data_IF_696843587326
#
_entry.id   IF_696843587326
#
_cell.length_a   1.000
_cell.length_b   1.000
_cell.length_c   1.000
_cell.angle_alpha   90.00
_cell.angle_beta   90.00
_cell.angle_gamma   90.00
#
_symmetry.space_group_name_H-M   'P 1'
#
loop_
_entity.id
_entity.type
_entity.pdbx_description
1 polymer ?
#
# COMPACT_ATOMS: atom_id res chain seq x y z
N UNK A 1 -0.60 1.09 -18.77
CA UNK A 1 -0.71 2.54 -17.58
C UNK A 1 -2.18 2.57 -17.58
N UNK A 2 -2.89 2.55 -16.30
CA UNK A 2 -3.68 2.26 -15.84
C UNK A 2 -4.06 4.06 -15.64
N UNK A 3 -5.68 4.37 -16.67
CA UNK A 3 -6.36 5.91 -16.29
C UNK A 3 -7.15 5.95 -15.30
N UNK A 4 -7.48 6.88 -14.69
CA UNK A 4 -8.24 6.99 -13.36
C UNK A 4 -9.72 6.75 -13.27
N UNK A 5 -10.30 6.28 -14.67
CA UNK A 5 -11.12 5.51 -14.51
C UNK A 5 -11.04 4.28 -14.47
N UNK A 6 -10.29 3.56 -14.99
CA UNK A 6 -9.84 2.16 -14.42
C UNK A 6 -9.02 1.95 -13.12
N UNK A 7 -8.50 2.77 -12.80
CA UNK A 7 -8.10 2.92 -11.29
C UNK A 7 -9.57 2.93 -10.62
N UNK A 8 -10.47 3.85 -10.27
CA UNK A 8 -11.99 3.56 -9.48
C UNK A 8 -12.48 2.73 -9.96
N UNK A 9 -12.61 1.88 -11.17
CA UNK A 9 -13.78 0.88 -11.88
C UNK A 9 -12.53 -0.39 -10.72
N UNK A 10 -11.21 -0.59 -10.48
CA UNK A 10 -10.79 -1.36 -9.40
C UNK A 10 -11.36 -1.23 -8.11
N UNK A 11 -11.47 -0.28 -7.80
CA UNK A 11 -11.71 -0.26 -6.28
C UNK A 11 -13.53 -0.95 -6.24
N UNK A 12 -13.92 -0.86 -7.16
CA UNK A 12 -15.38 -1.92 -7.06
C UNK A 12 -15.34 -3.27 -7.25
N UNK A 13 -14.50 -3.68 -6.35
CA UNK A 13 -13.99 -5.15 -6.07
C UNK A 13 -14.61 -5.97 -5.28
N UNK A 14 -16.00 -5.49 -4.42
CA UNK A 14 -16.26 -6.40 -3.22
C UNK A 14 -15.08 -6.27 -2.06
N UNK A 15 -14.65 -5.32 -1.81
CA UNK A 15 -13.71 -5.24 -0.53
C UNK A 15 -14.47 -4.89 0.21
N UNK A 16 -14.15 -5.83 1.48
CA UNK A 16 -15.16 -5.40 2.75
C UNK A 16 -14.14 -4.00 3.82
N UNK A 17 -14.87 -3.00 3.59
CA UNK A 17 -14.73 -1.74 3.76
C UNK A 17 -16.02 -1.14 5.18
N UNK A 18 -15.75 -1.15 6.31
CA UNK A 18 -16.69 -0.92 6.90
C UNK A 18 -16.40 0.75 8.08
N UNK A 19 -17.79 1.79 7.89
CA UNK A 19 -17.25 3.41 8.19
C UNK A 19 -18.58 2.94 9.46
N UNK A 20 -18.22 3.72 10.53
CA UNK A 20 -19.39 3.81 11.49
C UNK A 20 -20.19 2.72 11.88
N UNK A 21 -19.35 0.94 11.84
CA UNK A 21 -20.13 -0.07 11.79
C UNK A 21 -20.87 -0.57 10.52
N UNK A 22 -21.23 -0.04 9.62
CA UNK A 22 -21.95 -0.46 8.33
C UNK A 22 -20.97 -0.43 7.13
N UNK A 23 -21.54 -1.62 6.81
CA UNK A 23 -20.16 -2.24 5.37
C UNK A 23 -20.72 -0.99 4.04
N UNK A 24 -19.71 -0.68 3.63
CA UNK A 24 -19.55 0.28 2.42
C UNK A 24 -19.80 -0.42 1.35
N UNK A 25 -20.59 -0.47 0.54
CA UNK A 25 -20.67 -0.71 -0.66
C UNK A 25 -20.08 -0.46 -1.39
N UNK A 26 -19.52 0.78 -2.23
CA UNK A 26 -18.57 1.06 -2.95
C UNK A 26 -17.95 2.07 -2.34
N UNK A 27 -16.23 2.25 -2.46
CA UNK A 27 -15.64 3.11 -1.84
C UNK A 27 -15.43 4.33 -2.05
N UNK A 28 -15.45 4.24 -3.45
CA UNK A 28 -15.79 5.58 -4.48
C UNK A 28 -16.72 6.21 -4.41
N UNK A 29 -17.79 6.18 -4.27
CA UNK A 29 -19.06 7.40 -4.10
C UNK A 29 -19.34 7.14 -2.73
N UNK A 30 -19.00 6.64 -1.63
CA UNK A 30 -19.77 6.45 -0.59
C UNK A 30 -18.97 7.81 0.07
N UNK A 31 -19.49 8.50 0.79
CA UNK A 31 -19.29 9.89 1.34
C UNK A 31 -18.00 10.31 2.18
N UNK A 32 -17.71 9.27 2.84
CA UNK A 32 -16.22 9.34 3.94
C UNK A 32 -15.44 8.57 3.25
N UNK A 33 -15.23 7.57 1.92
CA UNK A 33 -14.17 6.72 1.72
C UNK A 33 -13.88 7.66 0.34
N UNK A 34 -15.03 7.96 -0.80
CA UNK A 34 -15.03 8.91 -1.85
C UNK A 34 -13.52 9.72 -1.99
N UNK A 35 -13.44 10.64 -0.67
CA UNK A 35 -12.34 11.66 -0.62
C UNK A 35 -11.13 11.08 -0.73
N UNK A 36 -10.75 9.86 0.34
CA UNK A 36 -9.61 9.23 0.20
C UNK A 36 -9.44 8.51 -1.57
N UNK A 37 -10.33 8.22 -1.92
CA UNK A 37 -10.47 7.55 -3.20
C UNK A 37 -10.16 8.77 -4.48
N UNK A 38 -11.21 9.81 -4.18
CA UNK A 38 -10.35 11.34 -5.08
C UNK A 38 -8.89 11.57 -5.06
N UNK A 39 -8.57 11.15 -3.45
CA UNK A 39 -7.31 11.86 -3.57
C UNK A 39 -5.93 11.07 -3.99
N UNK A 40 -6.22 8.99 -3.65
CA UNK A 40 -5.50 8.20 -4.44
C UNK A 40 -5.28 8.37 -5.78
N UNK A 41 -6.91 9.13 -6.71
CA UNK A 41 -6.59 8.89 -8.05
C UNK A 41 -5.40 10.02 -8.35
N UNK A 42 -5.08 11.13 -7.54
CA UNK A 42 -3.73 12.03 -8.20
C UNK A 42 -2.56 11.33 -8.72
N UNK A 43 -2.09 10.61 -8.38
CA UNK A 43 -1.36 9.55 -8.85
C UNK A 43 -0.92 8.43 -10.53
N UNK A 44 -2.92 8.50 -10.47
CA UNK A 44 -3.05 7.88 -12.47
C UNK A 44 -3.28 9.13 -12.99
N UNK A 45 -3.78 10.61 -12.05
CA UNK A 45 -3.59 11.61 -13.35
C UNK A 45 -2.72 11.92 -13.54
N UNK A 46 -1.61 12.46 -12.31
CA UNK A 46 -0.42 12.51 -13.06
C UNK A 46 0.60 11.71 -13.94
N UNK A 47 0.23 10.28 -14.17
CA UNK A 47 0.40 9.57 -15.33
C UNK A 47 0.04 9.66 -16.35
N UNK A 48 -1.02 9.87 -16.36
CA UNK A 48 -1.51 10.46 -17.85
C UNK A 48 -1.20 11.99 -17.94
N UNK A 49 -1.17 13.00 -17.46
CA UNK A 49 -0.58 14.29 -17.73
C UNK A 49 0.51 14.14 -18.43
N UNK A 50 0.72 14.52 -19.82
CA UNK A 50 1.68 14.07 -21.01
C UNK A 50 2.89 15.66 -20.26
N UNK A 51 2.43 16.55 -19.93
CA UNK A 51 3.64 17.68 -18.89
C UNK A 51 4.59 17.09 -17.65
N UNK A 52 3.66 15.75 -17.24
CA UNK A 52 4.62 14.82 -16.02
C UNK A 52 5.25 14.00 -16.56
N UNK A 53 5.60 13.44 -18.00
CA UNK A 53 5.96 12.29 -18.49
C UNK A 53 7.47 11.55 -18.22
N UNK A 54 8.40 12.95 -18.35
CA UNK A 54 9.37 12.85 -17.92
C UNK A 54 10.00 11.91 -16.68
N UNK A 55 9.04 12.41 -15.58
CA UNK A 55 9.29 12.38 -14.08
C UNK A 55 8.27 11.15 -14.27
N UNK A 56 7.03 11.66 -14.26
CA UNK A 56 6.16 10.43 -13.85
C UNK A 56 6.33 9.05 -14.42
N UNK A 57 6.95 8.74 -15.77
CA UNK A 57 7.52 7.27 -16.22
C UNK A 57 8.59 6.86 -16.34
N UNK A 58 8.63 5.86 -16.60
CA UNK A 58 10.24 5.10 -16.37
C UNK A 58 9.89 4.17 -17.88
N UNK A 59 10.91 3.84 -19.08
CA UNK A 59 10.67 3.21 -19.64
C UNK A 59 11.75 2.06 -20.09
N UNK A 60 11.03 0.87 -19.87
CA UNK A 60 11.71 -0.31 -19.42
C UNK A 60 12.64 -0.65 -20.59
N UNK A 61 13.29 -1.60 -20.54
CA UNK A 61 14.34 -1.90 -21.84
C UNK A 61 13.80 -2.98 -22.69
N UNK A 62 12.39 -3.63 -22.53
CA UNK A 62 11.51 -3.86 -23.47
C UNK A 62 10.71 -2.77 -24.56
N UNK A 63 10.87 -1.78 -24.00
CA UNK A 63 10.18 -0.44 -24.74
C UNK A 63 8.89 -0.03 -23.79
N UNK A 64 8.53 -0.53 -23.07
CA UNK A 64 7.26 -0.40 -22.18
C UNK A 64 7.57 0.55 -21.23
N UNK A 65 6.11 1.29 -21.14
CA UNK A 65 6.10 2.51 -19.88
C UNK A 65 5.68 2.17 -19.09
N UNK A 66 6.16 2.05 -17.97
CA UNK A 66 5.34 1.91 -16.91
C UNK A 66 5.43 3.23 -15.70
N UNK A 67 4.73 3.11 -14.65
CA UNK A 67 4.57 4.09 -13.49
C UNK A 67 5.82 3.99 -12.81
N UNK A 68 6.66 5.53 -12.70
CA UNK A 68 7.96 5.02 -12.42
C UNK A 68 7.77 4.68 -10.66
N UNK A 69 7.22 4.53 -10.16
CA UNK A 69 6.78 4.48 -8.45
C UNK A 69 6.98 2.96 -8.91
N UNK A 70 7.36 2.31 -10.18
CA UNK A 70 7.77 0.72 -9.97
C UNK A 70 8.89 0.23 -10.22
N UNK A 71 9.54 1.57 -11.18
CA UNK A 71 11.06 1.35 -11.73
C UNK A 71 11.51 1.86 -10.18
N UNK A 72 12.34 0.56 -9.77
CA UNK A 72 13.47 0.97 -8.89
C UNK A 72 14.83 1.76 -8.87
N UNK A 73 14.75 3.03 -8.55
CA UNK A 73 15.96 3.78 -8.64
C UNK A 73 17.27 3.66 -7.98
N UNK A 74 17.80 3.35 -9.83
CA UNK A 74 19.59 3.15 -9.89
C UNK A 74 20.51 4.23 -10.30
N UNK A 75 20.31 5.05 -10.29
CA UNK A 75 20.61 6.48 -9.98
C UNK A 75 20.58 7.93 -9.38
N UNK A 76 21.21 8.53 -9.28
CA UNK A 76 20.67 10.14 -8.90
C UNK A 76 19.45 10.91 -9.65
N UNK A 77 19.61 10.43 -10.94
CA UNK A 77 18.67 11.04 -11.86
C UNK A 77 17.08 10.58 -11.77
N UNK A 78 17.17 8.86 -11.19
CA UNK A 78 16.31 8.51 -11.27
C UNK A 78 15.53 9.06 -9.59
N UNK A 79 16.31 9.32 -8.67
CA UNK A 79 16.00 9.61 -7.50
C UNK A 79 15.51 11.16 -7.84
N UNK A 80 15.94 11.71 -8.62
CA UNK A 80 15.47 13.19 -9.14
C UNK A 80 14.04 13.21 -9.61
N UNK A 81 13.80 12.22 -10.37
CA UNK A 81 12.16 11.98 -11.07
C UNK A 81 10.89 11.46 -10.33
N UNK A 82 11.89 10.55 -9.15
CA UNK A 82 11.34 9.93 -7.82
C UNK A 82 10.63 11.58 -7.29
N UNK A 83 11.87 12.18 -6.71
CA UNK A 83 11.02 13.32 -5.41
C UNK A 83 9.84 14.21 -6.39
N UNK A 84 10.61 14.62 -7.81
CA UNK A 84 9.47 15.08 -8.83
C UNK A 84 8.28 14.87 -8.56
N UNK A 85 8.03 13.50 -9.12
CA UNK A 85 6.47 12.45 -8.78
C UNK A 85 6.18 13.18 -7.31
N UNK A 86 6.84 12.74 -6.58
CA UNK A 86 6.34 12.87 -5.29
C UNK A 86 5.85 14.23 -4.90
N UNK A 87 6.76 15.26 -5.56
CA UNK A 87 6.23 16.49 -5.32
C UNK A 87 5.30 17.31 -5.98
N UNK A 88 4.48 16.81 -6.99
CA UNK A 88 3.90 16.88 -7.91
C UNK A 88 2.42 16.32 -7.29
N UNK A 89 2.77 14.81 -6.86
CA UNK A 89 1.64 14.61 -6.10
C UNK A 89 1.14 15.86 -4.86
N UNK A 90 1.85 15.91 -4.17
CA UNK A 90 1.89 16.50 -3.01
C UNK A 90 1.55 17.90 -3.26
N UNK A 91 2.30 18.38 -4.01
CA UNK A 91 1.18 19.95 -4.68
C UNK A 91 -0.39 20.17 -5.44
N UNK A 92 -0.63 18.50 -6.00
CA UNK A 92 -2.20 18.75 -5.96
C UNK A 92 -2.97 18.22 -4.70
N UNK A 93 -2.30 17.44 -3.92
CA UNK A 93 -2.69 17.59 -2.95
C UNK A 93 -2.56 18.39 -1.78
N UNK A 94 -1.99 19.43 -1.96
CA UNK A 94 -2.15 20.42 -0.76
C UNK A 94 -1.16 19.76 0.16
N UNK A 95 0.02 19.64 -0.36
CA UNK A 95 0.92 19.17 0.66
C UNK A 95 1.07 17.82 1.45
N UNK A 96 -0.03 16.55 1.22
CA UNK A 96 0.16 15.90 1.34
C UNK A 96 0.14 14.50 0.03
N UNK A 97 0.80 13.59 0.65
CA UNK A 97 1.12 12.61 -0.80
C UNK A 97 -0.31 12.18 -0.95
N UNK A 98 -0.68 11.95 -2.27
CA UNK A 98 -1.99 10.80 -3.44
C UNK A 98 -1.96 9.57 -2.19
N UNK A 99 -0.95 9.22 -1.64
CA UNK A 99 -1.23 7.49 -1.30
C UNK A 99 -1.31 6.82 -1.25
N UNK A 100 -1.46 6.78 -2.59
CA UNK A 100 -1.68 5.46 -3.61
C UNK A 100 -0.47 4.54 -4.06
N UNK A 101 0.46 4.74 -4.21
CA UNK A 101 1.86 4.23 -4.93
C UNK A 101 3.35 4.47 -4.23
N UNK A 102 3.19 5.48 -3.63
CA UNK A 102 4.17 6.38 -2.98
C UNK A 102 4.94 5.61 -2.04
N UNK A 103 4.66 5.59 -0.87
CA UNK A 103 5.01 4.78 0.82
C UNK A 103 4.81 3.18 0.47
N UNK A 104 3.76 2.65 -0.43
CA UNK A 104 4.30 1.04 -0.89
C UNK A 104 5.11 1.01 -1.32
N UNK A 105 5.39 1.45 -2.70
CA UNK A 105 6.48 1.05 -3.37
C UNK A 105 7.71 1.36 -2.63
N UNK A 106 8.12 2.60 -1.57
CA UNK A 106 9.34 2.82 -1.13
C UNK A 106 9.21 1.47 -0.42
N UNK A 107 8.30 0.72 0.47
CA UNK A 107 8.55 -0.40 1.24
C UNK A 107 8.92 -1.49 0.40
N UNK A 108 8.69 -1.85 -0.84
CA UNK A 108 8.38 -2.40 -1.67
C UNK A 108 10.41 -2.48 -2.26
N UNK A 109 11.06 -1.43 -2.21
CA UNK A 109 11.95 -1.27 -2.91
C UNK A 109 13.15 -1.79 -1.57
N UNK A 110 12.49 -1.25 -0.12
CA UNK A 110 13.46 -1.76 1.15
C UNK A 110 13.44 -3.21 0.83
N UNK A 111 12.10 -3.86 0.88
CA UNK A 111 11.70 -5.37 0.95
C UNK A 111 12.71 -6.14 -0.23
N UNK A 112 12.96 -5.70 -1.56
CA UNK A 112 13.94 -6.14 -2.43
C UNK A 112 15.70 -6.17 -1.59
N UNK A 113 16.01 -4.90 -1.27
CA UNK A 113 17.22 -4.99 -0.78
C UNK A 113 17.58 -5.76 0.62
N UNK A 114 16.45 -5.82 1.43
CA UNK A 114 16.10 -6.64 2.06
C UNK A 114 16.64 -8.38 1.58
N UNK A 115 15.63 -9.00 1.02
CA UNK A 115 15.56 -9.94 0.12
C UNK A 115 16.76 -10.36 -0.23
N UNK A 116 17.64 -9.90 -0.93
CA UNK A 116 18.60 -9.74 -1.79
C UNK A 116 19.77 -10.20 -0.67
N UNK A 117 20.05 -9.40 0.79
CA UNK A 117 20.70 -10.03 2.05
C UNK A 117 20.24 -11.52 2.21
N UNK A 118 19.31 -11.38 2.18
CA UNK A 118 18.83 -12.63 3.14
C UNK A 118 19.07 -13.97 2.04
N UNK A 119 18.89 -13.94 0.55
CA UNK A 119 19.38 -14.70 -0.27
C UNK A 119 20.48 -15.34 -0.04
N UNK A 120 21.52 -14.05 -0.47
CA UNK A 120 22.99 -14.42 0.11
C UNK A 120 23.23 -14.96 1.31
N UNK A 121 22.94 -14.93 2.19
CA UNK A 121 23.02 -15.40 3.49
C UNK A 121 22.70 -16.55 3.89
N UNK A 122 21.24 -17.08 3.29
CA UNK A 122 20.53 -18.47 3.51
C UNK A 122 20.11 -19.22 2.05
N UNK A 123 20.83 -18.78 0.87
CA UNK A 123 20.31 -19.47 0.02
C UNK A 123 19.06 -19.78 -0.62
N UNK A 124 17.94 -18.30 -0.11
CA UNK A 124 16.60 -18.35 -0.48
C UNK A 124 16.37 -17.70 -1.90
N UNK A 125 15.23 -18.00 -2.21
CA UNK A 125 14.64 -17.10 -3.38
C UNK A 125 13.96 -16.00 -3.45
N UNK A 126 14.15 -15.21 -2.19
CA UNK A 126 12.91 -14.22 -1.68
C UNK A 126 13.37 -12.51 -2.93
N UNK A 127 13.95 -12.75 -2.90
CA UNK A 127 14.37 -11.39 -3.78
C UNK A 127 13.77 -11.46 -5.80
N UNK A 128 13.74 -13.20 -5.91
CA UNK A 128 13.29 -12.76 -7.08
C UNK A 128 11.67 -12.94 -6.97
N UNK A 129 11.58 -13.30 -5.92
CA UNK A 129 9.89 -13.06 -5.95
C UNK A 129 9.15 -11.88 -5.38
N UNK A 130 9.95 -10.69 -4.81
CA UNK A 130 9.83 -9.75 -4.47
C UNK A 130 9.54 -8.59 -5.69
N UNK A 131 10.89 -9.29 -6.94
CA UNK A 131 10.90 -9.07 -8.26
C UNK A 131 9.47 -9.11 -8.95
N UNK A 132 8.94 -10.41 -8.87
CA UNK A 132 7.86 -10.71 -9.31
C UNK A 132 6.79 -10.32 -9.26
N UNK A 133 6.41 -9.86 -7.78
CA UNK A 133 5.54 -9.12 -7.30
C UNK A 133 5.56 -7.70 -7.64
N UNK A 134 6.83 -7.30 -7.61
CA UNK A 134 6.78 -5.62 -8.87
C UNK A 134 6.32 -5.39 -9.81
N UNK A 135 6.95 -6.67 -10.98
CA UNK A 135 6.55 -6.86 -12.60
C UNK A 135 4.84 -6.82 -12.27
N UNK A 136 4.51 -7.80 -11.49
CA UNK A 136 2.55 -8.08 -11.51
C UNK A 136 2.15 -6.69 -10.80
N UNK A 137 2.60 -5.66 -10.51
CA UNK A 137 2.25 -4.48 -9.66
C UNK A 137 2.26 -3.25 -11.09
N UNK A 138 3.44 -3.50 -11.97
CA UNK A 138 3.92 -2.56 -12.67
C UNK A 138 3.22 -2.46 -13.82
N UNK A 139 3.20 -3.80 -14.52
CA UNK A 139 2.05 -4.47 -15.69
C UNK A 139 0.81 -4.01 -15.05
N UNK A 140 -0.17 -4.04 -14.15
CA UNK A 140 -1.04 -3.87 -13.40
C UNK A 140 -1.25 -2.26 -13.25
N UNK A 141 -0.77 -1.64 -13.29
CA UNK A 141 0.12 -0.50 -12.65
C UNK A 141 -0.63 -0.25 -11.05
N UNK A 142 -1.21 -1.39 -10.36
CA UNK A 142 -2.14 -1.47 -9.03
C UNK A 142 -1.32 -0.67 -7.85
N UNK A 143 -1.99 0.22 -6.90
CA UNK A 143 -1.85 1.12 -6.13
C UNK A 143 -1.42 -0.26 -4.94
N UNK A 144 -0.67 0.47 -3.99
CA UNK A 144 -0.34 -0.28 -2.80
C UNK A 144 0.03 0.54 -1.45
N UNK A 145 -0.52 -0.27 -0.74
CA UNK A 145 -0.51 0.31 0.34
C UNK A 145 0.31 -0.19 1.50
N UNK A 146 1.27 0.35 2.10
CA UNK A 146 2.25 -0.48 2.86
C UNK A 146 1.31 -0.57 4.32
N UNK A 147 1.07 -1.96 4.69
CA UNK A 147 0.42 -2.58 6.43
C UNK A 147 1.35 -2.91 6.91
N UNK A 148 2.50 -1.75 7.76
CA UNK A 148 3.77 -1.60 8.48
C UNK A 148 3.18 -2.03 9.83
N UNK A 149 2.23 -1.37 10.53
CA UNK A 149 2.50 -0.94 11.83
C UNK A 149 1.47 -1.79 12.89
N UNK A 150 1.23 -2.65 13.30
CA UNK A 150 0.58 -3.80 14.11
C UNK A 150 0.42 -2.84 15.52
N UNK A 151 -1.36 -3.73 15.82
CA UNK A 151 -2.06 -3.22 16.63
C UNK A 151 -1.02 -3.16 18.02
N UNK A 152 -0.60 -3.84 18.36
CA UNK A 152 1.08 -4.13 19.51
C UNK A 152 0.11 -4.41 20.62
N UNK A 153 -0.71 -4.18 21.51
CA UNK A 153 -1.50 -5.18 22.65
C UNK A 153 -0.66 -4.46 23.29
N UNK A 154 -0.61 -5.02 24.81
CA UNK A 154 0.53 -4.65 25.96
C UNK A 154 1.88 -4.28 24.96
N UNK A 155 2.42 -3.17 25.18
CA UNK A 155 4.01 -2.57 24.12
C UNK A 155 5.03 -2.99 25.55
N UNK A 156 4.86 -3.44 27.16
CA UNK A 156 5.70 -4.20 27.44
C UNK A 156 6.18 -5.60 27.05
N UNK A 157 5.30 -6.27 26.46
CA UNK A 157 5.62 -7.61 25.82
C UNK A 157 5.98 -7.63 24.68
N UNK A 158 6.83 -8.83 24.10
CA UNK A 158 7.55 -8.81 22.62
C UNK A 158 5.87 -9.77 21.96
N UNK A 159 5.89 -9.80 20.30
CA UNK A 159 5.00 -10.30 19.75
C UNK A 159 4.41 -11.78 20.79
N UNK A 160 5.81 -12.82 20.43
CA UNK A 160 5.18 -13.78 20.65
C UNK A 160 5.11 -13.88 22.73
N UNK A 161 5.02 -13.11 23.21
CA UNK A 161 4.42 -12.89 24.85
C UNK A 161 3.34 -12.38 25.00
N UNK A 162 2.60 -12.14 23.49
CA UNK A 162 1.01 -11.50 23.82
C UNK A 162 0.13 -12.19 24.35
N UNK A 163 -0.68 -11.90 25.11
CA UNK A 163 -1.70 -13.03 25.83
C UNK A 163 -2.81 -13.11 24.81
N UNK A 164 -3.23 -11.99 23.98
CA UNK A 164 -3.89 -12.21 22.41
C UNK A 164 -2.93 -12.49 21.48
N UNK A 165 -2.30 -13.79 20.54
CA UNK A 165 -1.33 -13.25 19.37
C UNK A 165 -1.77 -12.40 17.99
N UNK A 166 -3.06 -12.06 18.17
CA UNK A 166 -3.70 -11.80 16.91
C UNK A 166 -3.68 -10.03 17.16
N UNK A 167 -2.76 -9.32 17.75
CA UNK A 167 -2.31 -8.21 17.95
C UNK A 167 -1.63 -8.13 17.05
N UNK A 168 -0.63 -8.62 16.57
CA UNK A 168 -0.07 -8.75 15.62
C UNK A 168 -0.03 -9.73 14.66
N UNK A 169 0.12 -9.14 12.97
CA UNK A 169 0.04 -10.66 11.81
C UNK A 169 1.22 -11.56 12.16
N UNK A 170 0.53 -12.52 12.15
CA UNK A 170 1.54 -13.65 11.92
C UNK A 170 1.01 -14.95 11.50
N UNK A 171 1.76 -15.73 11.19
CA UNK A 171 1.50 -17.61 10.35
C UNK A 171 0.64 -17.98 11.28
N UNK A 172 -0.44 -18.69 10.95
CA UNK A 172 -1.29 -19.79 11.83
C UNK A 172 -0.87 -21.18 11.31
N UNK A 173 -0.71 -21.20 9.95
CA UNK A 173 -0.53 -22.65 9.37
C UNK A 173 0.03 -22.30 7.80
N UNK A 174 1.10 -23.26 7.67
CA UNK A 174 2.41 -23.40 5.83
C UNK A 174 1.50 -24.42 5.67
N UNK A 175 1.30 -24.32 4.24
CA UNK A 175 1.10 -25.30 3.29
C UNK A 175 1.52 -25.42 2.44
N UNK A 176 1.53 -26.10 1.38
CA UNK A 176 2.64 -26.70 0.22
C UNK A 176 2.34 -25.41 -0.93
N UNK A 177 1.03 -24.95 -0.52
CA UNK A 177 0.42 -24.09 -1.57
C UNK A 177 0.78 -22.44 -0.87
N UNK A 178 0.73 -22.04 0.45
CA UNK A 178 1.22 -21.07 0.38
C UNK A 178 0.79 -20.93 2.18
N UNK A 179 0.87 -19.73 2.61
CA UNK A 179 0.30 -19.55 4.21
C UNK A 179 -0.97 -18.74 4.62
N UNK A 180 -1.50 -19.43 5.86
CA UNK A 180 -2.70 -18.77 6.18
C UNK A 180 -2.08 -17.78 7.39
N UNK A 181 -2.36 -16.26 6.95
CA UNK A 181 -2.12 -15.04 8.12
C UNK A 181 -3.62 -15.13 9.17
N UNK A 182 -3.25 -14.10 9.93
CA UNK A 182 -4.04 -14.44 11.09
C UNK A 182 -3.79 -12.75 11.57
N UNK A 183 -4.45 -11.85 12.57
CA UNK A 183 -4.20 -10.84 13.25
C UNK A 183 -4.73 -9.48 12.65
N UNK A 184 -4.22 -8.45 13.02
CA UNK A 184 -4.75 -7.44 12.81
C UNK A 184 -2.82 -6.06 12.36
N UNK A 185 -3.65 -5.37 11.11
CA UNK A 185 -2.38 -3.93 11.12
C UNK A 185 -3.61 -2.80 11.25
N UNK A 186 -2.59 -1.72 11.90
CA UNK A 186 -3.24 -0.37 12.53
C UNK A 186 -2.52 0.93 11.84
N UNK A 187 -3.62 1.60 11.64
CA UNK A 187 -3.25 3.11 10.95
C UNK A 187 -2.97 2.42 9.76
N UNK A 188 -3.05 1.57 9.03
CA UNK A 188 -2.61 1.72 7.37
C UNK A 188 -3.45 2.76 6.65
N UNK A 189 -2.80 3.68 6.23
CA UNK A 189 -3.24 5.27 5.45
C UNK A 189 -3.96 4.23 4.19
N UNK A 190 -4.66 4.61 3.34
CA UNK A 190 -5.02 4.56 2.14
C UNK A 190 -5.16 2.98 2.07
N UNK A 191 -5.52 2.02 2.65
CA UNK A 191 -5.75 1.04 2.50
C UNK A 191 -7.48 0.41 1.61
N UNK A 192 -8.05 1.41 2.15
CA UNK A 192 -9.60 1.53 1.45
C UNK A 192 -9.03 1.31 -0.27
N UNK A 193 -8.45 2.52 -0.16
CA UNK A 193 -8.35 2.73 -1.34
C UNK A 193 -6.93 2.52 -2.47
N UNK A 194 -6.45 1.37 -1.64
CA UNK A 194 -5.15 0.80 -2.56
C UNK A 194 -5.93 -0.63 -3.37
N UNK A 195 -5.23 -1.24 -4.40
CA UNK A 195 -5.40 -2.74 -4.89
C UNK A 195 -4.47 -3.70 -3.71
N UNK A 196 -3.60 -3.70 -3.43
CA UNK A 196 -2.72 -4.00 -2.57
C UNK A 196 -2.39 -3.73 -1.24
N UNK A 197 -2.27 -4.71 -0.24
CA UNK A 197 -1.13 -4.54 0.71
C UNK A 197 -0.11 -5.05 0.73
N UNK A 198 0.88 -4.19 1.42
CA UNK A 198 1.83 -5.11 1.35
C UNK A 198 2.20 -5.07 2.99
N UNK A 199 2.29 -6.64 3.26
CA UNK A 199 2.48 -6.48 5.15
C UNK A 199 3.94 -6.91 5.14
N UNK A 200 4.61 -5.76 6.18
CA UNK A 200 5.66 -6.21 6.65
C UNK A 200 5.81 -5.87 8.21
N UNK A 201 7.09 -6.36 9.03
CA UNK A 201 7.02 -6.83 10.22
C UNK A 201 7.26 -5.10 10.71
N UNK A 202 7.03 -4.60 11.64
CA UNK A 202 6.90 -3.19 12.56
C UNK A 202 7.72 -3.04 12.78
N UNK A 203 8.57 -4.00 13.90
CA UNK A 203 9.96 -3.62 14.87
C UNK A 203 10.83 -5.57 14.33
N UNK A 204 12.40 -5.01 14.83
CA UNK A 204 13.04 -5.59 15.09
C UNK A 204 12.48 -7.05 15.84
N UNK A 205 12.19 -7.89 15.31
CA UNK A 205 11.83 -9.16 15.52
C UNK A 205 13.02 -10.29 16.56
N UNK A 206 13.15 -11.33 17.31
CA UNK A 206 13.42 -12.22 17.43
C UNK A 206 13.34 -13.39 17.42
N UNK A 207 14.16 -14.71 17.26
CA UNK A 207 14.52 -15.82 16.90
C UNK A 207 12.85 -16.63 17.54
N UNK A 208 12.42 -16.42 18.71
CA UNK A 208 11.20 -16.30 19.32
C UNK A 208 10.14 -15.63 18.80
N UNK A 209 10.09 -14.82 17.97
CA UNK A 209 8.85 -14.25 16.96
C UNK A 209 8.84 -14.65 15.76
N UNK A 210 9.82 -15.95 15.70
CA UNK A 210 9.42 -16.50 14.18
C UNK A 210 7.85 -16.17 13.26
N UNK A 211 7.28 -16.71 13.71
CA UNK A 211 5.94 -16.84 13.33
C UNK A 211 5.46 -15.45 12.88
N UNK A 212 5.68 -14.14 13.36
CA UNK A 212 5.61 -12.77 13.27
C UNK A 212 6.08 -11.88 11.92
N UNK A 213 7.56 -12.67 11.34
CA UNK A 213 8.29 -12.65 10.93
C UNK A 213 8.10 -12.88 9.54
N UNK A 214 6.81 -12.21 8.80
CA UNK A 214 6.25 -12.40 7.67
C UNK A 214 6.13 -10.92 6.69
N UNK A 215 6.68 -11.00 4.93
CA UNK A 215 6.48 -9.40 4.23
C UNK A 215 6.02 -10.45 3.27
N UNK A 216 4.93 -9.92 2.69
CA UNK A 216 3.50 -10.42 1.74
C UNK A 216 2.99 -9.60 0.63
N UNK A 217 2.67 -9.71 0.08
CA UNK A 217 1.60 -8.96 -0.85
C UNK A 217 0.31 -9.33 -0.75
N UNK A 218 -1.02 -8.73 -0.10
CA UNK A 218 -2.03 -9.48 -0.47
C UNK A 218 -3.30 -8.54 -1.11
N UNK A 219 -4.14 -9.14 -1.29
CA UNK A 219 -5.09 -8.12 -2.17
C UNK A 219 -6.24 -7.53 -1.33
N UNK A 220 -6.31 -6.07 -1.17
CA UNK A 220 -7.03 -5.82 -0.59
C UNK A 220 -8.65 -6.36 -0.53
N UNK A 221 -9.14 -6.95 -1.32
CA UNK A 221 -10.09 -7.44 -1.42
C UNK A 221 -10.27 -9.25 -0.92
N UNK A 222 -9.05 -9.45 -0.64
CA UNK A 222 -8.69 -10.54 -0.60
C UNK A 222 -9.79 -11.29 0.60
N UNK A 223 -10.50 -12.38 0.22
CA UNK A 223 -11.06 -13.56 1.41
C UNK A 223 -10.44 -13.04 2.83
N UNK A 224 -11.62 -12.59 3.96
CA UNK A 224 -10.65 -12.45 5.56
C UNK A 224 -10.14 -11.42 5.76
N UNK A 225 -9.94 -10.50 4.84
CA UNK A 225 -9.01 -8.93 4.73
C UNK A 225 -10.58 -8.15 5.18
N UNK A 226 -10.55 -7.30 6.42
CA UNK A 226 -11.35 -6.54 6.83
C UNK A 226 -10.92 -4.94 6.84
N UNK A 227 -11.50 -3.94 6.59
CA UNK A 227 -10.65 -2.51 6.34
C UNK A 227 -11.62 -2.27 7.65
N UNK A 228 -11.52 -1.31 9.26
CA UNK A 228 -12.31 -0.99 9.43
C UNK A 228 -11.81 0.91 9.43
N UNK A 229 -13.04 1.70 8.95
CA UNK A 229 -12.13 3.35 8.88
C UNK A 229 -12.58 3.87 10.49
N UNK A 230 -11.30 4.84 10.67
CA UNK A 230 -11.35 5.70 11.74
C UNK A 230 -12.25 6.71 11.21
N UNK A 231 -13.15 7.36 12.20
CA UNK A 231 -14.05 8.30 12.32
C UNK A 231 -13.17 9.69 11.49
N UNK A 232 -13.64 9.75 10.02
CA UNK A 232 -13.26 11.14 9.38
C UNK A 232 -14.06 12.37 10.28
N UNK A 233 -12.76 13.14 9.60
CA UNK A 233 -12.95 14.66 10.66
C UNK A 233 -14.01 15.56 10.21
N UNK A 234 -14.58 15.43 8.32
CA UNK A 234 -15.03 15.90 7.67
C UNK A 234 -16.51 15.39 7.42
N UNK A 235 -16.78 14.08 7.72
CA UNK A 235 -17.91 13.14 7.27
C UNK A 235 -19.52 13.98 7.70
N UNK A 236 -20.24 13.90 6.42
CA UNK A 236 -21.47 14.70 6.79
C UNK A 236 -21.61 16.36 7.18
N UNK A 237 -20.68 17.54 6.84
CA UNK A 237 -20.41 18.57 7.00
C UNK A 237 -19.77 19.13 5.57
N UNK A 238 -19.84 20.64 5.93
CA UNK A 238 -20.13 21.54 4.46
C UNK A 238 -18.58 21.49 4.11
N UNK A 239 -18.27 21.32 2.82
CA UNK A 239 -17.00 21.21 2.28
C UNK A 239 -16.18 22.99 2.35
N UNK A 240 -16.85 23.99 2.39
CA UNK A 240 -17.00 25.41 2.14
C UNK A 240 -16.00 25.45 3.71
N UNK A 241 -16.66 25.01 4.72
CA UNK A 241 -16.37 25.35 6.05
C UNK A 241 -14.71 24.27 6.65
N UNK A 242 -14.54 23.17 5.57
CA UNK A 242 -13.76 22.28 5.46
C UNK A 242 -13.32 22.21 4.16
N UNK A 243 -12.25 22.99 3.82
CA UNK A 243 -11.54 23.22 2.53
C UNK A 243 -10.62 22.11 2.60
N UNK A 244 -10.03 21.70 2.99
CA UNK A 244 -8.77 20.34 3.01
C UNK A 244 -9.71 19.43 3.21
N UNK A 245 -10.07 19.06 4.21
CA UNK A 245 -10.39 17.98 5.11
C UNK A 245 -11.86 17.37 4.30
N UNK A 246 -12.84 18.46 3.69
CA UNK A 246 -13.50 17.75 2.93
C UNK A 246 -13.06 17.44 1.27
N UNK A 247 -12.09 17.82 1.23
CA UNK A 247 -11.56 17.52 -0.06
C UNK A 247 -10.04 15.75 -0.47
N UNK A 248 -9.94 16.60 0.88
CA UNK A 248 -8.51 15.09 0.59
C UNK A 248 -8.44 14.57 2.24
#
# INVERSE_FOLDING_TARGET
>A
MRSVTQFLEDLRDGREVYVYGERVEDVTTHPVTAIGAKTAQVDYEISEDPACADFALATLPTGERISRYYAPPRSAADLIHRRRLIEEGARRCLGFPPFAKEGGTDALNAAAVAAKQIDKQRGTDYYARVERYREFLALHDYSLAVAMTDVKGDRSLRPAQQPNPDVYVHIVEERPDGIVLRGAKAHITAAPFCNELLVIPTRALTAEDTAYAVCCGVPANAPGVRMIVRDPVSAGKDPTEYPVSGKY
#
